data_IF_538690671087
#
_entry.id   IF_538690671087
#
_cell.length_a   1.000
_cell.length_b   1.000
_cell.length_c   1.000
_cell.angle_alpha   90.00
_cell.angle_beta   90.00
_cell.angle_gamma   90.00
#
_symmetry.space_group_name_H-M   'P 1'
#
loop_
_entity.id
_entity.type
_entity.pdbx_description
1 polymer ?
#
# COMPACT_ATOMS: atom_id res chain seq x y z
N UNK A 1 -3.36 15.48 -13.71
CA UNK A 1 -4.97 14.51 -14.22
C UNK A 1 -5.25 13.62 -12.35
N UNK A 2 -6.64 13.29 -12.30
CA UNK A 2 -7.35 13.09 -10.85
C UNK A 2 -6.07 12.06 -10.62
N UNK A 3 -5.81 11.69 -9.44
CA UNK A 3 -5.39 10.39 -8.90
C UNK A 3 -6.29 9.33 -8.86
N UNK A 4 -6.16 8.32 -9.22
CA UNK A 4 -6.84 6.67 -9.88
C UNK A 4 -7.62 6.37 -8.19
N UNK A 5 -7.19 6.67 -7.32
CA UNK A 5 -7.30 5.56 -5.63
C UNK A 5 -8.02 7.14 -4.77
N UNK A 6 -9.07 6.21 -4.00
CA UNK A 6 -9.42 7.18 -3.29
C UNK A 6 -8.44 7.95 -1.62
N UNK A 7 -8.49 8.61 -0.99
CA UNK A 7 -7.89 9.09 -0.34
C UNK A 7 -7.18 8.00 0.88
N UNK A 8 -7.89 6.56 1.09
CA UNK A 8 -7.84 6.02 1.99
C UNK A 8 -6.80 5.07 1.63
N UNK A 9 -6.97 4.87 0.02
CA UNK A 9 -6.05 4.00 -0.86
C UNK A 9 -4.71 4.71 -0.99
N UNK A 10 -4.94 6.41 -1.22
CA UNK A 10 -3.60 6.96 -1.20
C UNK A 10 -2.88 6.56 0.12
N UNK A 11 -3.22 6.46 1.56
CA UNK A 11 -2.80 6.72 2.76
C UNK A 11 -1.92 5.05 2.64
N UNK A 12 -2.74 4.37 1.82
CA UNK A 12 -2.21 2.79 1.79
C UNK A 12 -1.16 2.80 0.78
N UNK A 13 -0.91 3.34 -0.40
CA UNK A 13 -0.14 3.52 -1.22
C UNK A 13 1.44 4.33 -0.60
N UNK A 14 1.06 5.68 0.12
CA UNK A 14 2.06 6.06 0.57
C UNK A 14 3.16 5.22 1.67
N UNK A 15 2.45 4.38 2.29
CA UNK A 15 2.75 4.05 3.47
C UNK A 15 3.90 2.91 2.72
N UNK A 16 3.57 2.41 1.59
CA UNK A 16 4.04 1.35 0.92
C UNK A 16 5.38 1.78 0.62
N UNK A 17 5.21 3.56 -0.16
CA UNK A 17 6.62 4.01 -0.31
C UNK A 17 7.35 4.42 0.94
N UNK A 18 6.62 4.86 1.88
CA UNK A 18 7.65 5.27 3.04
C UNK A 18 8.05 3.91 3.72
N UNK A 19 7.49 3.08 3.44
CA UNK A 19 8.12 1.55 3.97
C UNK A 19 9.45 1.39 3.15
N UNK A 20 9.23 0.94 1.67
CA UNK A 20 10.58 1.10 0.81
C UNK A 20 11.65 1.97 1.00
N UNK A 21 11.30 2.90 1.25
CA UNK A 21 12.58 4.34 1.39
C UNK A 21 12.90 4.06 2.76
N UNK A 22 12.08 3.39 3.60
CA UNK A 22 13.38 3.35 5.11
C UNK A 22 13.73 2.00 5.45
N UNK A 23 13.03 0.96 4.68
CA UNK A 23 13.11 -0.50 4.90
C UNK A 23 14.13 -1.31 3.61
N UNK A 24 14.18 -0.66 2.44
CA UNK A 24 14.65 -0.77 0.95
C UNK A 24 13.62 -2.47 0.45
N UNK A 25 12.71 -2.63 1.11
CA UNK A 25 11.69 -3.84 0.85
C UNK A 25 10.21 -3.75 1.15
N UNK A 26 9.76 -3.98 0.15
CA UNK A 26 7.91 -4.00 0.45
C UNK A 26 7.65 -4.47 1.87
N UNK A 27 6.79 -3.74 2.14
CA UNK A 27 5.83 -4.23 3.59
C UNK A 27 4.79 -5.77 3.16
N UNK A 28 5.11 -6.22 4.52
CA UNK A 28 4.00 -7.38 4.19
C UNK A 28 2.31 -6.52 4.65
N UNK A 29 1.61 -7.33 4.40
CA UNK A 29 0.24 -7.05 5.17
C UNK A 29 0.27 -6.69 6.90
N UNK A 30 1.03 -7.41 7.73
CA UNK A 30 0.94 -7.20 8.67
C UNK A 30 1.64 -5.94 9.23
N UNK A 31 2.85 -5.59 8.99
CA UNK A 31 3.29 -4.08 8.97
C UNK A 31 2.24 -2.88 8.53
N UNK A 32 1.02 -3.29 8.11
CA UNK A 32 -0.01 -2.33 7.39
C UNK A 32 -0.95 -2.45 8.74
N UNK A 33 -1.22 -3.72 9.27
CA UNK A 33 -2.31 -4.63 10.08
C UNK A 33 -1.35 -3.06 11.13
N UNK A 34 -0.57 -3.57 11.78
CA UNK A 34 0.15 -2.77 12.77
C UNK A 34 0.05 -1.18 12.51
N UNK A 35 0.21 -0.62 11.31
CA UNK A 35 0.11 0.85 11.62
C UNK A 35 -1.11 1.43 11.35
N UNK A 36 -1.91 0.69 10.46
CA UNK A 36 -3.14 1.24 10.36
C UNK A 36 -3.98 0.96 11.43
N UNK A 37 -3.85 0.23 12.25
CA UNK A 37 -4.49 -0.43 13.18
C UNK A 37 -5.98 -1.33 13.00
N UNK A 38 -5.88 -1.94 11.59
CA UNK A 38 -6.69 -2.63 11.01
C UNK A 38 -6.78 -4.56 10.95
N UNK A 39 -8.03 -4.97 11.29
CA UNK A 39 -7.89 -6.34 10.89
C UNK A 39 -7.27 -7.32 9.73
N UNK A 40 -6.70 -8.22 10.08
CA UNK A 40 -5.85 -8.62 8.60
C UNK A 40 -7.07 -8.96 7.62
N UNK A 41 -8.35 -9.10 7.38
CA UNK A 41 -9.53 -9.34 6.30
C UNK A 41 -9.07 -7.89 5.86
N UNK A 42 -9.20 -6.44 6.58
CA UNK A 42 -9.33 -5.71 5.99
C UNK A 42 -7.97 -4.84 4.97
N UNK A 43 -6.75 -5.46 5.03
CA UNK A 43 -5.71 -4.79 4.87
C UNK A 43 -5.49 -5.99 3.75
N UNK A 44 -5.85 -7.22 3.86
CA UNK A 44 -5.70 -8.16 2.59
C UNK A 44 -6.85 -7.54 1.16
N UNK A 45 -7.98 -7.36 1.66
CA UNK A 45 -8.89 -6.78 0.76
C UNK A 45 -8.81 -5.62 0.00
N UNK A 46 -7.99 -4.65 1.10
CA UNK A 46 -7.15 -3.12 0.32
C UNK A 46 -6.44 -3.76 -0.33
N UNK A 47 -5.37 -4.79 -0.34
CA UNK A 47 -4.28 -4.97 -0.99
C UNK A 47 -4.68 -5.76 -2.48
N UNK A 48 -6.21 -6.49 -2.18
CA UNK A 48 -6.36 -7.01 -3.49
C UNK A 48 -6.95 -6.43 -4.35
N UNK A 49 -8.14 -4.70 -4.00
CA UNK A 49 -8.25 -3.97 -4.63
C UNK A 49 -7.31 -2.75 -4.99
N UNK A 50 -5.97 -2.25 -4.68
CA UNK A 50 -5.29 -1.60 -5.44
C UNK A 50 -4.69 -2.56 -6.27
N UNK A 51 -4.23 -3.95 -6.38
CA UNK A 51 -3.90 -4.63 -7.07
C UNK A 51 -4.48 -4.88 -8.23
N UNK A 52 -5.94 -5.16 -8.41
CA UNK A 52 -7.14 -4.83 -8.78
C UNK A 52 -6.80 -3.39 -9.72
N UNK A 53 -6.43 -2.47 -9.08
CA UNK A 53 -6.95 -1.01 -9.74
C UNK A 53 -5.74 -0.51 -10.54
N UNK A 54 -4.72 -1.68 -10.76
CA UNK A 54 -3.52 -1.50 -11.17
C UNK A 54 -2.74 -0.47 -10.78
N UNK A 55 -2.90 0.13 -9.21
CA UNK A 55 -1.97 0.72 -8.54
C UNK A 55 -0.93 -0.16 -7.87
N UNK A 56 -0.66 -0.89 -7.59
CA UNK A 56 0.29 -1.99 -7.44
C UNK A 56 0.56 -3.58 -8.01
N UNK A 57 1.84 -4.11 -8.07
CA UNK A 57 1.67 -5.17 -8.35
C UNK A 57 1.51 -6.51 -7.09
N UNK A 58 1.21 -7.67 -7.03
CA UNK A 58 2.36 -8.67 -6.13
C UNK A 58 2.41 -9.79 -6.63
N UNK A 59 2.86 -10.97 -5.64
CA UNK A 59 2.84 -12.47 -6.21
C UNK A 59 2.38 -12.86 -5.41
N UNK A 60 0.83 -13.52 -5.41
CA UNK A 60 0.21 -14.28 -4.13
C UNK A 60 1.09 -15.62 -3.13
N UNK A 61 0.60 -15.21 -2.24
CA UNK A 61 1.45 -15.96 -1.47
C UNK A 61 2.86 -15.72 -0.60
N UNK A 62 3.37 -15.00 -1.70
CA UNK A 62 4.91 -14.31 -1.43
C UNK A 62 4.60 -13.00 -0.53
N UNK A 63 4.84 -13.38 0.67
CA UNK A 63 5.14 -11.98 1.72
C UNK A 63 6.22 -10.62 1.02
N UNK A 64 6.32 -9.96 1.02
CA UNK A 64 6.87 -8.51 0.88
C UNK A 64 7.51 -8.39 -0.81
N UNK A 65 6.31 -9.14 -1.80
CA UNK A 65 6.32 -8.80 -2.86
C UNK A 65 5.24 -7.49 -4.06
N UNK A 66 5.10 -6.59 -3.07
CA UNK A 66 4.65 -5.67 -3.61
C UNK A 66 5.35 -4.44 -4.08
N UNK A 67 4.77 -4.97 -5.18
CA UNK A 67 5.48 -3.51 -6.13
C UNK A 67 4.84 -2.24 -6.53
N UNK A 68 5.14 -0.77 -6.31
CA UNK A 68 4.31 0.38 -6.20
C UNK A 68 4.20 0.59 -8.02
N UNK A 69 3.12 0.80 -8.76
CA UNK A 69 2.84 0.86 -9.94
C UNK A 69 2.34 2.80 -9.87
N UNK A 70 2.64 3.40 -8.83
CA UNK A 70 1.83 4.56 -9.68
C UNK A 70 3.15 5.88 -8.71
N UNK A 71 3.04 6.81 -9.24
CA UNK A 71 4.46 8.06 -9.61
C UNK A 71 4.27 8.30 -8.15
N UNK A 72 5.23 8.35 -7.43
CA UNK A 72 5.54 8.75 -6.26
C UNK A 72 5.05 9.99 -5.49
N UNK A 73 4.94 11.08 -6.56
CA UNK A 73 4.73 12.13 -6.52
C UNK A 73 3.55 12.54 -6.80
N UNK A 74 2.45 11.42 -6.95
CA UNK A 74 1.05 11.98 -6.96
C UNK A 74 0.52 11.43 -5.92
N UNK A 75 1.32 10.57 -4.42
CA UNK A 75 1.22 10.25 -3.52
C UNK A 75 0.69 11.10 -2.19
N UNK A 76 -0.22 11.38 -1.53
CA UNK A 76 -0.73 11.59 -0.28
C UNK A 76 0.41 11.78 0.75
N UNK A 77 0.93 12.90 1.27
CA UNK A 77 1.65 12.69 2.44
C UNK A 77 0.87 11.48 3.46
N UNK A 78 2.19 10.31 3.64
CA UNK A 78 1.47 9.32 4.74
C UNK A 78 0.81 10.20 5.97
N UNK A 79 -0.21 10.08 6.65
CA UNK A 79 -1.05 10.47 8.14
C UNK A 79 -0.62 9.47 9.24
N UNK A 80 -0.41 9.73 10.20
CA UNK A 80 -0.54 8.78 11.11
C UNK A 80 -2.29 8.56 10.90
N UNK A 81 -2.19 7.34 11.19
CA UNK A 81 -3.69 6.82 11.55
C UNK A 81 -4.27 7.67 12.72
#
# INVERSE_FOLDING_TARGET
MRPQFTEKQGQYLAFIYAYLMLHRRAPAEADMQTYFQTTPPTVHRMVIELEHKGLIRRQPGQPRSIELLVDPELLPVLRRP
#
